data_IF_917501866588
#
_entry.id   IF_917501866588
#
_cell.length_a   1.000
_cell.length_b   1.000
_cell.length_c   1.000
_cell.angle_alpha   90.00
_cell.angle_beta   90.00
_cell.angle_gamma   90.00
#
_symmetry.space_group_name_H-M   'P 1'
#
loop_
_entity.id
_entity.type
_entity.pdbx_description
1 polymer ?
#
# COMPACT_ATOMS: atom_id res chain seq x y z
N UNK A 1 -2.89 -2.65 11.59
CA UNK A 1 -4.13 -2.30 11.23
C UNK A 1 -4.68 -1.71 12.80
N UNK A 2 -4.67 -0.14 13.66
CA UNK A 2 -4.99 -0.36 14.92
C UNK A 2 -6.58 -0.28 15.22
N UNK A 3 -7.58 -0.64 13.91
CA UNK A 3 -8.79 -0.60 14.42
C UNK A 3 -9.06 -1.10 16.09
N UNK A 4 -10.00 -0.58 16.57
CA UNK A 4 -11.18 0.94 15.89
C UNK A 4 -10.44 1.87 16.50
N UNK A 5 -9.53 2.08 16.85
CA UNK A 5 -8.88 3.02 17.32
C UNK A 5 -8.17 4.16 15.83
N UNK A 6 -7.58 3.50 14.81
CA UNK A 6 -7.14 4.27 13.99
C UNK A 6 -7.52 3.73 11.98
N UNK A 7 -7.67 4.12 11.25
CA UNK A 7 -7.98 3.04 10.31
C UNK A 7 -6.67 3.79 9.20
N UNK A 8 -5.32 4.88 10.00
CA UNK A 8 -4.68 5.43 8.72
C UNK A 8 -3.32 4.54 9.31
N UNK A 9 -2.14 5.04 8.28
CA UNK A 9 -1.16 4.18 7.87
C UNK A 9 -0.35 4.60 8.75
N UNK A 10 0.57 3.82 9.53
CA UNK A 10 1.14 3.42 10.86
C UNK A 10 2.85 3.47 10.06
N UNK A 11 3.92 4.07 10.35
CA UNK A 11 5.16 3.52 10.21
C UNK A 11 6.12 3.39 11.86
N UNK A 12 6.87 2.72 11.68
CA UNK A 12 7.86 2.43 12.70
C UNK A 12 9.27 2.93 12.41
N UNK A 13 9.81 3.84 13.15
CA UNK A 13 11.37 4.67 13.05
C UNK A 13 12.34 3.14 13.88
N UNK A 14 13.02 2.75 13.35
CA UNK A 14 14.42 2.13 14.25
C UNK A 14 15.40 3.11 13.77
N UNK A 15 16.14 3.81 14.81
CA UNK A 15 17.04 4.39 14.61
C UNK A 15 18.19 4.07 15.83
N UNK A 16 19.33 4.26 15.89
CA UNK A 16 20.79 4.02 16.91
C UNK A 16 21.08 5.30 16.59
N UNK A 17 21.61 5.70 18.29
CA UNK A 17 21.64 6.81 18.79
C UNK A 17 23.53 6.87 18.85
N UNK A 18 24.22 7.35 17.38
CA UNK A 18 25.54 7.70 17.46
C UNK A 18 25.80 8.77 17.96
N UNK A 19 26.92 8.60 19.41
CA UNK A 19 27.26 9.67 19.75
C UNK A 19 28.08 10.66 18.85
N UNK A 20 28.47 10.23 17.89
CA UNK A 20 29.08 10.81 16.92
C UNK A 20 28.79 10.52 15.59
N UNK A 21 28.56 10.64 15.01
CA UNK A 21 27.73 10.09 13.21
C UNK A 21 26.72 10.58 12.81
N UNK A 22 26.34 10.81 11.56
CA UNK A 22 25.04 10.75 10.85
C UNK A 22 24.46 9.45 10.44
N UNK A 23 23.03 9.65 9.84
CA UNK A 23 22.58 8.83 8.89
C UNK A 23 22.48 9.21 7.29
N UNK A 24 23.59 8.52 6.72
CA UNK A 24 23.84 8.79 5.26
C UNK A 24 22.75 8.36 4.70
N UNK A 25 22.21 7.22 4.46
CA UNK A 25 20.78 6.92 4.24
C UNK A 25 19.83 5.94 5.21
N UNK A 26 18.72 5.91 4.38
CA UNK A 26 17.37 5.19 5.62
C UNK A 26 17.00 4.78 4.50
N UNK A 27 16.93 3.47 5.09
CA UNK A 27 16.21 2.31 4.54
C UNK A 27 15.07 2.36 4.83
N UNK A 28 13.85 1.99 3.58
CA UNK A 28 12.78 2.03 3.54
C UNK A 28 12.14 0.69 3.01
N UNK A 29 10.83 0.07 3.88
CA UNK A 29 9.99 -1.07 3.49
C UNK A 29 8.34 -1.02 3.44
N UNK A 30 8.45 -1.07 2.28
CA UNK A 30 6.78 -1.21 2.60
C UNK A 30 6.08 -2.51 3.08
N UNK A 31 5.47 -2.53 4.20
CA UNK A 31 4.65 -3.65 4.62
C UNK A 31 3.54 -3.33 4.23
N UNK A 32 2.81 -4.49 3.70
CA UNK A 32 1.76 -4.53 3.12
C UNK A 32 1.04 -6.01 4.66
N UNK A 33 1.52 -6.94 5.07
CA UNK A 33 0.85 -7.55 5.79
C UNK A 33 1.94 -8.03 6.77
N UNK A 34 1.05 -8.03 7.86
CA UNK A 34 1.74 -9.04 9.37
C UNK A 34 1.34 -9.98 9.27
N UNK A 35 1.03 -10.69 8.85
CA UNK A 35 0.46 -12.07 9.26
C UNK A 35 -1.16 -12.25 9.66
N UNK A 36 -1.74 -11.29 10.22
CA UNK A 36 -3.33 -10.90 10.38
C UNK A 36 -3.84 -10.17 9.31
N UNK A 37 -4.93 -10.72 9.58
CA UNK A 37 -6.06 -9.83 8.54
C UNK A 37 -6.24 -8.18 9.04
N UNK A 38 -7.12 -7.60 8.51
CA UNK A 38 -6.72 -6.21 8.52
C UNK A 38 -8.50 -5.82 9.22
N UNK A 39 -8.84 -6.79 9.35
CA UNK A 39 -10.17 -6.77 10.23
C UNK A 39 -10.09 -6.52 12.13
N UNK A 40 -11.38 -6.71 12.54
CA UNK A 40 -10.96 -6.44 14.17
C UNK A 40 -10.59 -8.22 14.48
N UNK A 41 -11.05 -8.55 14.16
CA UNK A 41 -11.10 -10.49 14.53
C UNK A 41 -9.70 -10.63 14.25
N UNK A 42 -8.65 -9.98 13.62
CA UNK A 42 -7.10 -10.08 13.76
C UNK A 42 -6.80 -11.68 13.53
N UNK A 43 -7.28 -12.21 12.51
CA UNK A 43 -7.23 -13.75 11.90
C UNK A 43 -5.78 -13.98 11.60
N UNK A 44 -5.11 -15.12 11.96
CA UNK A 44 -4.15 -15.54 10.77
C UNK A 44 -4.20 -15.66 8.95
N UNK A 45 -3.29 -15.38 8.74
CA UNK A 45 -3.56 -15.00 7.17
C UNK A 45 -2.28 -15.49 6.59
N UNK A 46 -1.95 -16.04 5.72
CA UNK A 46 -0.39 -16.28 5.13
C UNK A 46 0.33 -15.36 4.95
N UNK A 47 -0.61 -14.19 4.51
CA UNK A 47 0.73 -12.69 3.51
C UNK A 47 1.32 -12.55 5.39
N UNK A 48 2.31 -12.32 5.55
CA UNK A 48 3.34 -12.06 6.75
C UNK A 48 4.75 -11.67 5.65
N UNK A 49 4.97 -10.16 5.89
CA UNK A 49 6.22 -10.00 5.46
C UNK A 49 7.18 -9.49 6.64
N UNK A 50 6.64 -9.89 7.99
CA UNK A 50 7.91 -9.49 9.10
C UNK A 50 9.04 -10.70 8.99
N UNK A 51 8.83 -11.89 8.41
CA UNK A 51 10.10 -12.75 8.11
C UNK A 51 11.15 -11.85 6.95
N UNK A 52 10.50 -11.82 6.07
CA UNK A 52 11.12 -11.43 5.01
C UNK A 52 11.62 -9.10 5.25
N UNK A 53 11.50 -8.87 5.97
CA UNK A 53 11.87 -7.47 6.92
C UNK A 53 12.77 -7.66 7.61
N UNK A 54 12.64 -8.98 8.11
CA UNK A 54 13.97 -9.52 9.30
C UNK A 54 15.00 -9.87 8.41
N UNK A 55 14.83 -10.57 7.26
CA UNK A 55 16.22 -10.85 6.55
C UNK A 55 17.08 -10.34 5.96
N UNK A 56 16.04 -8.84 5.41
CA UNK A 56 16.64 -7.98 4.78
C UNK A 56 17.03 -6.75 5.73
N UNK A 57 16.82 -7.00 6.42
CA UNK A 57 17.41 -5.74 7.89
C UNK A 57 18.06 -6.28 8.81
N UNK A 58 18.72 -7.66 8.04
CA UNK A 58 20.19 -8.22 8.70
C UNK A 58 21.02 -8.36 7.26
N UNK A 59 20.73 -8.00 6.52
CA UNK A 59 21.82 -7.79 5.14
C UNK A 59 21.23 -6.97 4.66
N UNK A 60 21.43 -5.72 4.76
CA UNK A 60 21.17 -4.53 4.25
C UNK A 60 22.28 -4.22 3.14
N UNK A 61 23.83 -4.67 3.24
CA UNK A 61 24.25 -4.46 1.55
C UNK A 61 23.79 -5.14 0.69
N UNK A 62 22.83 -6.14 0.83
CA UNK A 62 22.38 -6.42 -0.43
C UNK A 62 20.92 -5.94 -0.69
N UNK A 63 20.84 -4.44 0.02
CA UNK A 63 19.62 -3.63 -0.81
C UNK A 63 20.20 -2.32 -1.21
N UNK A 64 21.17 -2.54 -1.43
CA UNK A 64 21.89 -1.47 -2.13
C UNK A 64 22.16 -0.60 -3.84
N UNK A 65 21.11 -1.56 -4.20
CA UNK A 65 20.90 -1.61 -5.49
C UNK A 65 19.20 -1.75 -6.06
N UNK A 66 18.49 -2.08 -4.94
CA UNK A 66 17.49 -2.19 -5.05
C UNK A 66 16.49 -0.92 -5.81
N UNK A 67 15.74 -0.98 -6.69
CA UNK A 67 15.05 -0.01 -7.11
C UNK A 67 13.88 0.66 -6.46
N UNK A 68 13.55 2.13 -6.66
CA UNK A 68 11.92 2.67 -5.82
C UNK A 68 10.97 2.13 -6.29
N UNK A 69 11.01 1.01 -7.34
CA UNK A 69 9.38 0.40 -7.68
C UNK A 69 9.51 -1.03 -6.82
N UNK A 70 10.45 -1.33 -5.99
CA UNK A 70 10.29 -2.68 -5.38
C UNK A 70 9.99 -2.15 -3.86
N UNK A 71 9.87 -3.39 -3.09
CA UNK A 71 8.93 -3.66 -1.10
C UNK A 71 9.69 -2.25 -0.58
N UNK A 72 11.32 -2.63 -1.18
CA UNK A 72 12.43 -2.41 -0.30
C UNK A 72 13.47 -1.60 -0.54
N UNK A 73 14.01 -0.38 -0.70
CA UNK A 73 15.38 0.40 -0.99
C UNK A 73 15.84 1.70 -0.57
N UNK A 74 16.81 2.16 -0.46
CA UNK A 74 17.58 2.49 0.16
C UNK A 74 17.51 4.32 -0.39
N UNK A 75 16.87 5.33 0.16
CA UNK A 75 17.14 7.02 0.58
C UNK A 75 18.07 7.74 0.83
N UNK A 76 19.16 8.35 0.03
CA UNK A 76 19.91 9.25 0.22
C UNK A 76 19.57 10.34 1.39
N UNK A 77 19.89 10.62 2.26
CA UNK A 77 20.03 11.72 3.41
C UNK A 77 19.69 13.51 2.48
N UNK A 78 20.53 13.56 1.78
CA UNK A 78 20.40 14.61 0.86
C UNK A 78 18.96 14.64 -0.22
N UNK A 79 18.63 13.79 -0.37
CA UNK A 79 17.30 13.84 -0.96
C UNK A 79 15.75 13.94 0.34
N UNK A 80 16.03 13.34 1.12
CA UNK A 80 15.34 13.62 2.20
C UNK A 80 15.33 14.82 2.69
N UNK A 81 16.63 15.64 2.89
CA UNK A 81 16.49 17.23 3.41
C UNK A 81 16.00 18.53 2.32
N UNK A 82 16.28 17.62 0.75
CA UNK A 82 15.48 18.32 -0.32
C UNK A 82 14.04 18.68 0.16
N UNK A 83 13.91 17.37 0.77
CA UNK A 83 11.76 16.88 0.58
C UNK A 83 11.80 17.33 2.26
N UNK A 84 12.63 18.01 2.58
CA UNK A 84 12.06 18.86 4.09
C UNK A 84 11.83 17.75 5.19
N UNK A 85 12.56 16.91 5.53
CA UNK A 85 12.93 15.52 5.77
C UNK A 85 11.39 14.90 6.23
N UNK A 86 10.44 15.02 5.19
CA UNK A 86 9.76 13.99 4.99
C UNK A 86 9.95 12.52 4.41
N UNK A 87 9.54 11.57 5.83
CA UNK A 87 10.12 10.45 5.86
C UNK A 87 8.80 9.48 5.16
N UNK A 88 7.80 10.02 4.96
CA UNK A 88 6.47 9.28 3.99
C UNK A 88 7.26 8.15 3.08
N UNK A 89 7.20 7.08 2.84
CA UNK A 89 7.61 5.88 1.82
C UNK A 89 7.42 6.54 0.43
N UNK A 90 5.62 7.07 0.37
CA UNK A 90 5.11 7.04 -0.93
C UNK A 90 5.75 8.53 -1.64
N UNK A 91 6.42 9.48 -0.80
CA UNK A 91 7.29 10.23 -1.39
C UNK A 91 8.41 10.11 -2.29
N UNK A 92 8.93 8.87 -2.02
CA UNK A 92 10.37 8.14 -2.85
C UNK A 92 9.98 6.81 -3.60
N UNK A 93 8.79 6.21 -2.96
CA UNK A 93 8.58 5.07 -4.24
C UNK A 93 7.61 5.58 -5.56
N UNK A 94 8.27 4.60 -6.30
CA UNK A 94 7.89 4.92 -7.42
C UNK A 94 6.70 3.75 -7.97
N UNK A 95 5.69 4.35 -8.86
CA UNK A 95 4.91 3.54 -8.94
C UNK A 95 4.84 3.47 -10.62
N UNK A 96 5.00 2.27 -10.90
CA UNK A 96 4.79 1.81 -12.65
C UNK A 96 3.57 2.26 -13.07
N UNK A 97 3.02 3.40 -13.71
CA UNK A 97 1.91 3.17 -14.52
C UNK A 97 1.47 2.02 -15.08
N UNK A 98 0.82 1.64 -15.28
CA UNK A 98 0.08 0.80 -15.89
C UNK A 98 -0.91 1.20 -16.84
N UNK A 99 -1.32 2.18 -17.59
CA UNK A 99 -2.41 2.73 -18.23
C UNK A 99 -3.45 1.59 -18.07
N UNK A 100 -4.06 2.13 -17.59
CA UNK A 100 -5.71 1.35 -17.66
C UNK A 100 -6.49 1.63 -18.48
N UNK A 101 -6.46 0.98 -19.48
CA UNK A 101 -7.57 0.69 -20.83
C UNK A 101 -8.92 0.75 -19.88
N UNK A 102 -9.53 1.99 -20.20
CA UNK A 102 -11.47 2.10 -19.90
C UNK A 102 -12.24 1.72 -20.95
N UNK A 103 -13.31 0.95 -20.50
CA UNK A 103 -13.72 0.78 -21.69
C UNK A 103 -14.75 2.50 -21.72
N UNK A 104 -14.93 2.13 -23.39
CA UNK A 104 -15.25 3.81 -23.91
C UNK A 104 -16.92 4.01 -23.30
N UNK A 105 -16.84 5.71 -23.32
CA UNK A 105 -17.90 6.26 -22.43
C UNK A 105 -20.05 5.21 -22.97
N UNK A 106 -19.10 5.11 -24.50
CA UNK A 106 -20.41 4.22 -25.18
C UNK A 106 -20.94 2.88 -24.37
N UNK A 107 -19.40 1.90 -24.16
CA UNK A 107 -20.11 0.87 -23.42
C UNK A 107 -20.26 1.16 -22.17
N UNK A 108 -19.79 1.88 -21.21
CA UNK A 108 -20.46 1.96 -20.28
C UNK A 108 -21.73 2.80 -20.06
N UNK A 109 -22.29 3.67 -21.00
CA UNK A 109 -23.73 3.53 -21.48
C UNK A 109 -24.38 2.65 -21.66
N UNK A 110 -23.89 1.61 -22.60
CA UNK A 110 -24.77 0.67 -22.63
C UNK A 110 -24.87 -0.60 -21.24
N UNK A 111 -23.82 -0.47 -20.68
CA UNK A 111 -24.02 -1.72 -19.65
C UNK A 111 -24.93 -0.79 -18.24
N UNK A 112 -24.88 0.36 -18.00
CA UNK A 112 -25.73 1.33 -17.62
C UNK A 112 -27.31 0.94 -18.00
N UNK A 113 -27.85 1.29 -19.03
CA UNK A 113 -29.22 0.85 -19.80
C UNK A 113 -29.29 -0.53 -19.51
N UNK A 114 -28.48 -1.08 -19.50
CA UNK A 114 -28.74 -2.65 -19.61
C UNK A 114 -29.04 -3.20 -18.13
N UNK A 115 -28.10 -2.64 -17.11
CA UNK A 115 -28.86 -2.63 -14.96
C UNK A 115 -29.99 -2.04 -15.20
N UNK A 116 -30.65 -0.87 -15.76
CA UNK A 116 -31.58 0.20 -15.38
C UNK A 116 -32.97 -0.61 -15.78
N UNK A 117 -32.28 -1.75 -16.95
CA UNK A 117 -33.95 -2.50 -17.21
C UNK A 117 -34.04 -3.82 -16.22
N UNK A 118 -32.77 -4.52 -16.27
CA UNK A 118 -32.77 -5.94 -14.83
C UNK A 118 -33.42 -5.22 -13.62
N UNK A 119 -33.49 -3.61 -12.87
CA UNK A 119 -33.47 -3.46 -11.95
C UNK A 119 -35.42 -2.93 -12.21
N UNK A 120 -35.61 -2.14 -13.33
CA UNK A 120 -37.07 -2.80 -13.75
C UNK A 120 -37.59 -3.47 -13.72
N UNK A 121 -37.15 -4.52 -13.94
CA UNK A 121 -37.87 -6.12 -14.19
C UNK A 121 -37.75 -6.59 -12.92
N UNK A 122 -37.02 -6.37 -11.99
CA UNK A 122 -36.92 -7.24 -10.91
C UNK A 122 -37.62 -6.07 -9.91
N UNK A 123 -37.64 -5.28 -10.00
CA UNK A 123 -39.04 -4.47 -9.02
C UNK A 123 -40.41 -4.77 -9.43
N UNK A 124 -40.90 -5.24 -11.43
CA UNK A 124 -42.24 -5.20 -11.64
C UNK A 124 -42.24 -6.65 -11.02
N UNK A 125 -41.31 -7.56 -11.23
CA UNK A 125 -41.51 -9.26 -10.94
C UNK A 125 -42.17 -9.01 -9.13
N UNK A 126 -41.50 -8.17 -8.26
CA UNK A 126 -42.15 -8.12 -6.58
C UNK A 126 -43.22 -7.30 -6.58
N UNK A 127 -43.58 -6.61 -7.19
CA UNK A 127 -44.47 -5.67 -7.27
C UNK A 127 -46.06 -6.79 -7.83
N UNK A 128 -45.80 -8.00 -8.22
CA UNK A 128 -46.40 -9.07 -8.72
C UNK A 128 -46.84 -10.00 -7.71
N UNK A 129 -45.62 -9.58 -6.39
CA UNK A 129 -46.12 -10.49 -5.50
C UNK A 129 -46.89 -9.87 -4.41
N UNK A 130 -47.40 -8.73 -4.29
CA UNK A 130 -47.77 -7.88 -3.19
C UNK A 130 -49.33 -7.71 -3.47
#
# INVERSE_FOLDING_TARGET
MFKPYAGVSTAVLVFTKTGAGGTDRVWFYDMKADGFSLDDKRTEVKENDIPDIIARFQNLDAEADRKRTEQSFFVPKEEIAANGYDLSINKYKETEYVPVEYPSTTEILADLHELEMEITKGLAELEEMV
#
